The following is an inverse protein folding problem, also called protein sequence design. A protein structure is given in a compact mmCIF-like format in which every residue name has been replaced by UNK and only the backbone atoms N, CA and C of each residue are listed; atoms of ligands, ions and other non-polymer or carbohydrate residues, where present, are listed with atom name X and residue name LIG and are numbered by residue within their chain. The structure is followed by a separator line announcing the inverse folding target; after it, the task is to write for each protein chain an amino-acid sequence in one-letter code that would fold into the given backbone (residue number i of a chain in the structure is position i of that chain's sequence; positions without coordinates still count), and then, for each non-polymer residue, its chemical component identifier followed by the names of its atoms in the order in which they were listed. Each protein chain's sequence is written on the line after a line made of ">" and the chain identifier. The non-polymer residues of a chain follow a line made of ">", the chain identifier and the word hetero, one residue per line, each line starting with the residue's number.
data_IF_454472149291
#
_entry.id   IF_454472149291
#
_cell.length_a   1.000
_cell.length_b   1.000
_cell.length_c   1.000
_cell.angle_alpha   90.00
_cell.angle_beta   90.00
_cell.angle_gamma   90.00
#
_symmetry.space_group_name_H-M   'P 1'
#
loop_
_entity.id
_entity.type
_entity.pdbx_description
1 polymer ?
#
# COMPACT_ATOMS: atom_id res chain seq x y z
N UNK A 1 -25.24 8.85 21.26
CA UNK A 1 -23.42 9.05 21.65
C UNK A 1 -22.98 8.07 19.93
N UNK A 2 -22.27 8.63 19.12
CA UNK A 2 -22.13 7.80 18.06
C UNK A 2 -20.48 7.14 18.48
N UNK A 3 -20.99 5.33 17.86
CA UNK A 3 -19.60 4.48 18.28
C UNK A 3 -18.60 4.93 17.06
N UNK A 4 -17.60 5.03 16.82
CA UNK A 4 -16.50 5.48 15.68
C UNK A 4 -15.75 3.65 15.99
N UNK A 5 -15.69 3.39 14.49
CA UNK A 5 -14.60 1.88 14.42
C UNK A 5 -13.80 1.92 12.69
N UNK A 6 -12.52 1.85 13.41
CA UNK A 6 -11.53 1.41 12.61
C UNK A 6 -11.47 0.50 11.08
N UNK A 7 -12.46 0.53 9.82
CA UNK A 7 -12.72 -0.16 9.17
C UNK A 7 -11.68 -0.83 8.85
N UNK A 8 -10.31 -0.70 8.49
CA UNK A 8 -9.11 -1.55 7.76
C UNK A 8 -8.82 -2.48 9.38
N UNK A 9 -9.45 -2.77 10.23
CA UNK A 9 -9.23 -3.32 11.13
C UNK A 9 -9.99 -4.66 11.51
N UNK A 10 -11.34 -4.66 10.79
CA UNK A 10 -12.05 -5.44 10.46
C UNK A 10 -11.43 -6.70 9.15
N UNK A 11 -12.56 -7.84 9.18
CA UNK A 11 -11.95 -8.64 8.54
C UNK A 11 -13.18 -8.69 7.46
N UNK A 12 -12.93 -9.52 5.80
CA UNK A 12 -13.96 -9.09 5.02
C UNK A 12 -15.36 -9.79 5.54
N UNK A 13 -15.54 -10.85 5.93
CA UNK A 13 -17.01 -11.09 6.74
C UNK A 13 -17.69 -9.72 7.76
N UNK A 14 -16.67 -9.10 9.05
CA UNK A 14 -17.23 -8.15 9.85
C UNK A 14 -17.18 -7.23 8.94
N UNK A 15 -16.96 -6.90 7.51
CA UNK A 15 -17.46 -5.68 6.70
C UNK A 15 -18.82 -6.63 6.09
N UNK A 16 -19.07 -7.88 5.49
CA UNK A 16 -19.89 -8.05 4.83
C UNK A 16 -21.25 -8.44 6.05
N UNK A 17 -20.98 -7.99 7.42
CA UNK A 17 -22.08 -8.35 8.51
C UNK A 17 -22.63 -6.33 8.71
N UNK A 18 -21.99 -5.25 8.19
CA UNK A 18 -22.39 -4.28 8.23
C UNK A 18 -23.59 -4.08 7.67
N UNK A 19 -23.90 -2.68 8.12
CA UNK A 19 -25.48 -2.57 7.96
C UNK A 19 -25.32 -1.72 6.55
N UNK A 20 -25.78 -1.83 5.29
CA UNK A 20 -25.15 -1.34 4.45
C UNK A 20 -25.59 0.58 4.36
N UNK A 21 -26.01 1.11 5.05
CA UNK A 21 -26.64 2.18 5.81
C UNK A 21 -25.95 2.65 6.86
N UNK A 22 -24.62 2.26 7.50
CA UNK A 22 -23.64 2.74 7.71
C UNK A 22 -22.71 3.79 7.38
N UNK A 23 -22.47 4.71 8.01
CA UNK A 23 -21.83 5.92 7.18
C UNK A 23 -20.14 5.30 7.26
N UNK A 24 -19.15 5.13 6.07
CA UNK A 24 -18.08 4.75 6.18
C UNK A 24 -17.74 6.44 5.36
N UNK A 25 -16.29 6.39 6.40
CA UNK A 25 -16.06 7.87 5.87
C UNK A 25 -14.53 7.42 5.59
N UNK A 26 -13.46 8.17 4.37
CA UNK A 26 -12.61 8.47 3.98
C UNK A 26 -11.62 9.82 4.23
N UNK A 27 -10.77 9.56 5.61
CA UNK A 27 -10.52 10.83 6.12
C UNK A 27 -9.27 11.20 5.30
N UNK A 28 -8.79 12.67 4.86
CA UNK A 28 -7.50 13.45 4.19
C UNK A 28 -6.98 14.01 5.11
N UNK A 29 -5.61 12.98 5.51
CA UNK A 29 -5.21 13.39 7.05
C UNK A 29 -5.57 12.85 7.99
N UNK A 30 -5.24 13.35 9.31
CA UNK A 30 -5.63 12.65 10.64
C UNK A 30 -5.80 13.72 11.44
N UNK A 31 -6.66 13.41 12.63
CA UNK A 31 -7.02 14.92 13.74
C UNK A 31 -8.47 15.64 13.28
N UNK A 32 -9.00 15.43 12.98
CA UNK A 32 -10.38 15.62 13.06
C UNK A 32 -11.76 16.06 13.91
N UNK A 33 -11.91 16.89 14.33
CA UNK A 33 -12.94 16.97 15.63
C UNK A 33 -14.09 15.54 14.89
N UNK A 34 -14.11 14.64 15.77
CA UNK A 34 -15.37 13.55 15.66
C UNK A 34 -16.42 13.86 15.58
N UNK A 35 -16.65 14.63 16.79
CA UNK A 35 -18.04 15.31 17.21
C UNK A 35 -18.91 16.41 16.24
N UNK A 36 -18.14 16.87 15.53
CA UNK A 36 -18.34 17.63 14.29
C UNK A 36 -18.85 16.72 13.10
N UNK A 37 -17.85 15.99 12.74
CA UNK A 37 -18.18 14.64 11.78
C UNK A 37 -19.41 13.52 12.00
N UNK A 38 -19.44 13.62 13.50
CA UNK A 38 -21.05 12.55 14.15
C UNK A 38 -22.15 13.54 13.78
N UNK A 39 -22.22 15.33 13.63
CA UNK A 39 -23.61 16.29 13.80
C UNK A 39 -23.42 16.19 12.33
N UNK A 40 -22.62 16.46 11.17
CA UNK A 40 -22.69 16.30 10.26
C UNK A 40 -23.31 15.09 9.01
N UNK A 41 -23.41 14.24 9.71
CA UNK A 41 -24.23 12.62 9.32
C UNK A 41 -25.35 12.38 10.26
N UNK A 42 -25.69 13.50 11.23
CA UNK A 42 -26.91 13.71 11.61
C UNK A 42 -26.86 12.41 12.74
N UNK A 43 -25.90 12.36 13.37
CA UNK A 43 -25.48 11.37 14.74
C UNK A 43 -26.07 9.96 14.48
N UNK A 44 -25.46 9.47 13.80
CA UNK A 44 -26.06 8.16 13.65
C UNK A 44 -25.18 6.96 14.82
N UNK A 45 -25.65 5.94 15.08
CA UNK A 45 -25.84 5.43 15.88
C UNK A 45 -23.75 4.66 15.76
N UNK A 46 -23.23 4.59 14.67
CA UNK A 46 -21.74 4.12 14.10
C UNK A 46 -20.84 5.10 13.16
N UNK A 47 -20.07 4.83 12.99
CA UNK A 47 -19.40 5.51 11.81
C UNK A 47 -18.19 4.46 11.37
N UNK A 48 -18.17 3.96 10.57
CA UNK A 48 -16.78 3.77 10.27
C UNK A 48 -15.41 4.52 9.19
N UNK A 49 -14.47 4.62 9.97
CA UNK A 49 -13.39 5.26 9.50
C UNK A 49 -12.19 4.49 8.71
N UNK A 50 -12.39 5.26 7.40
CA UNK A 50 -11.00 4.19 6.81
C UNK A 50 -9.86 4.64 7.30
N UNK A 51 -8.54 4.22 7.02
CA UNK A 51 -7.11 4.62 6.98
C UNK A 51 -7.31 6.15 6.04
N UNK A 52 -6.37 6.42 7.07
CA UNK A 52 -5.85 8.44 6.35
C UNK A 52 -5.33 8.09 4.68
N UNK A 53 -6.13 8.90 3.93
CA UNK A 53 -5.06 9.02 2.81
C UNK A 53 -4.25 9.92 3.30
N UNK A 54 -2.50 9.78 2.90
CA UNK A 54 -1.97 11.09 3.67
C UNK A 54 -1.71 11.83 3.32
N UNK A 55 -1.36 12.10 1.99
CA UNK A 55 -1.09 13.30 1.46
C UNK A 55 -1.61 13.89 -0.12
N UNK A 56 -1.39 14.74 -0.70
CA UNK A 56 -2.26 15.08 -2.07
C UNK A 56 -2.57 16.63 -1.89
N UNK A 57 -2.94 16.91 -0.59
CA UNK A 57 -4.07 18.02 -1.36
C UNK A 57 -3.61 19.30 -0.63
N UNK A 58 -4.20 20.10 -0.86
CA UNK A 58 -2.99 21.91 -0.27
C UNK A 58 -2.80 22.16 1.27
N UNK A 59 -1.94 21.99 1.70
CA UNK A 59 -1.70 21.61 2.72
C UNK A 59 -0.85 20.37 3.64
N UNK A 60 -1.09 19.54 2.69
CA UNK A 60 -0.38 17.82 3.43
C UNK A 60 1.06 17.41 2.83
N UNK A 61 1.56 18.68 2.52
CA UNK A 61 3.10 18.97 2.33
C UNK A 61 3.49 18.74 1.17
N UNK A 62 2.80 17.16 0.59
CA UNK A 62 3.06 16.94 -0.69
C UNK A 62 1.63 17.05 -1.66
N UNK A 63 1.43 18.14 -2.36
CA UNK A 63 0.56 18.84 -3.15
C UNK A 63 0.37 18.31 -4.38
N UNK A 64 -0.51 17.70 -4.97
CA UNK A 64 -1.05 17.49 -6.33
C UNK A 64 -2.12 18.22 -6.71
N UNK A 65 -2.18 17.96 -8.33
CA UNK A 65 -3.71 18.16 -8.73
C UNK A 65 -4.88 17.95 -8.01
N UNK A 66 -6.07 18.25 -7.95
CA UNK A 66 -7.64 18.39 -7.75
C UNK A 66 -8.24 17.34 -8.30
N UNK A 67 -7.56 16.76 -9.81
CA UNK A 67 -8.21 15.94 -10.70
C UNK A 67 -7.26 14.82 -10.28
N UNK A 68 -6.33 14.50 -10.10
CA UNK A 68 -5.02 13.20 -10.01
C UNK A 68 -6.18 12.82 -8.49
N UNK A 69 -6.02 13.70 -7.34
CA UNK A 69 -7.08 13.10 -6.17
C UNK A 69 -8.06 12.60 -6.05
N UNK A 70 -8.40 13.54 -7.04
CA UNK A 70 -10.20 13.56 -6.89
C UNK A 70 -10.66 11.90 -7.88
N UNK A 71 -10.33 11.72 -8.66
CA UNK A 71 -9.73 10.65 -9.40
C UNK A 71 -9.76 9.30 -8.35
N UNK A 72 -8.26 9.12 -7.30
CA UNK A 72 -8.29 8.13 -6.45
C UNK A 72 -8.90 8.24 -5.88
N UNK A 73 -9.67 9.65 -5.06
CA UNK A 73 -10.36 9.69 -4.14
C UNK A 73 -11.73 9.19 -4.37
N UNK A 74 -12.27 9.31 -5.68
CA UNK A 74 -13.40 8.58 -6.28
C UNK A 74 -13.83 7.48 -6.32
N UNK A 75 -13.09 6.43 -7.03
CA UNK A 75 -12.54 5.15 -7.13
C UNK A 75 -12.90 4.49 -5.86
N UNK A 76 -12.00 4.69 -4.61
CA UNK A 76 -12.32 4.40 -3.41
C UNK A 76 -13.48 4.36 -2.80
N UNK A 77 -14.38 5.64 -3.15
CA UNK A 77 -15.62 6.01 -2.62
C UNK A 77 -16.26 5.17 -3.46
N UNK A 78 -16.64 4.42 -4.89
CA UNK A 78 -17.18 3.66 -5.52
C UNK A 78 -16.52 2.43 -5.12
N UNK A 79 -15.72 1.70 -4.69
CA UNK A 79 -15.10 0.65 -4.02
C UNK A 79 -16.28 0.25 -3.03
N UNK A 80 -16.38 0.90 -1.84
CA UNK A 80 -17.72 1.02 -1.37
C UNK A 80 -19.25 1.17 -1.28
N UNK A 81 -19.52 1.52 -2.51
CA UNK A 81 -20.76 1.77 -3.05
C UNK A 81 -21.11 0.07 -4.13
N UNK A 82 -19.97 -0.47 -4.75
CA UNK A 82 -20.27 -1.85 -4.88
C UNK A 82 -20.20 -2.49 -3.79
N UNK A 83 -19.41 -2.33 -3.06
CA UNK A 83 -19.98 -3.36 -1.24
C UNK A 83 -21.38 -2.70 -0.73
N UNK A 84 -22.34 -2.22 -2.57
CA UNK A 84 -23.84 -1.82 -1.46
C UNK A 84 -23.75 -0.69 -0.02
N UNK A 85 -22.57 -0.12 0.26
CA UNK A 85 -22.90 1.42 0.80
C UNK A 85 -23.60 2.07 0.52
N UNK A 86 -24.76 3.02 1.29
CA UNK A 86 -25.39 3.90 0.64
C UNK A 86 -25.10 5.06 0.79
N UNK A 87 -24.00 5.15 2.22
CA UNK A 87 -23.62 6.42 2.93
C UNK A 87 -21.97 6.49 3.20
N UNK A 88 -21.09 6.51 1.95
CA UNK A 88 -19.59 6.53 1.77
C UNK A 88 -19.37 8.39 1.33
N UNK A 89 -18.46 8.64 2.27
CA UNK A 89 -18.06 10.28 2.31
C UNK A 89 -16.12 10.35 2.14
N UNK A 90 -15.99 11.43 1.22
CA UNK A 90 -14.51 11.76 1.55
C UNK A 90 -14.76 12.82 3.03
N UNK A 91 -14.09 13.05 3.73
CA UNK A 91 -13.31 13.97 4.31
C UNK A 91 -12.10 14.58 4.27
N UNK A 92 -12.84 16.17 3.88
CA UNK A 92 -11.87 17.01 3.43
C UNK A 92 -11.56 18.23 4.09
N UNK A 93 -10.32 18.89 4.42
CA UNK A 93 -9.69 19.75 4.82
C UNK A 93 -10.75 20.84 4.54
N UNK A 94 -10.92 22.01 4.82
CA UNK A 94 -11.72 23.26 4.60
C UNK A 94 -11.38 23.88 3.08
N UNK A 95 -11.82 24.20 2.33
CA UNK A 95 -11.07 25.14 1.27
C UNK A 95 -10.38 24.18 0.34
N UNK A 96 -10.83 22.55 0.22
CA UNK A 96 -10.05 21.37 -1.04
C UNK A 96 -11.79 21.37 -1.82
N UNK A 97 -11.68 20.79 -2.88
CA UNK A 97 -12.64 20.65 -4.09
C UNK A 97 -12.37 19.72 -4.76
N UNK A 98 -12.84 18.11 -4.65
CA UNK A 98 -12.32 16.94 -5.31
C UNK A 98 -13.24 16.70 -6.29
N UNK A 99 -14.37 17.43 -6.50
CA UNK A 99 -15.36 17.48 -7.35
C UNK A 99 -16.51 15.97 -6.85
N UNK A 100 -16.38 15.77 -5.45
CA UNK A 100 -17.27 14.64 -5.16
C UNK A 100 -18.89 14.65 -4.62
N UNK A 101 -19.05 15.86 -4.95
CA UNK A 101 -20.67 16.64 -4.49
C UNK A 101 -20.92 16.40 -2.89
N UNK A 102 -22.08 15.61 -2.98
CA UNK A 102 -23.12 15.12 -1.90
C UNK A 102 -21.80 14.23 -0.95
N UNK A 103 -21.24 13.44 -1.34
CA UNK A 103 -20.16 12.69 -0.81
C UNK A 103 -18.60 12.99 -0.49
N UNK A 104 -18.86 14.63 -0.12
CA UNK A 104 -17.09 15.10 0.27
C UNK A 104 -18.19 16.23 1.72
N UNK A 105 -17.40 15.25 2.97
CA UNK A 105 -17.60 16.76 4.26
C UNK A 105 -16.52 17.49 4.25
N UNK A 106 -16.56 18.23 4.70
CA UNK A 106 -15.62 19.39 4.62
C UNK A 106 -15.25 20.08 5.96
N UNK A 107 -14.33 19.72 6.47
CA UNK A 107 -14.21 20.42 8.49
C UNK A 107 -13.16 20.90 8.45
N UNK A 108 -12.94 22.15 9.47
CA UNK A 108 -11.70 22.14 9.95
C UNK A 108 -10.65 21.25 10.36
N UNK A 109 -9.35 21.49 10.12
CA UNK A 109 -8.14 20.42 10.60
C UNK A 109 -7.58 21.23 11.85
N UNK A 110 -7.82 20.74 12.74
CA UNK A 110 -7.43 21.81 13.95
C UNK A 110 -5.53 21.39 14.08
N UNK A 111 -5.22 22.28 14.58
CA UNK A 111 -4.06 22.57 15.66
C UNK A 111 -2.89 21.74 14.92
N UNK A 112 -1.50 21.66 15.53
CA UNK A 112 -0.31 20.88 15.28
C UNK A 112 -0.51 19.76 15.00
N UNK A 113 -1.48 18.87 14.82
CA UNK A 113 -1.97 17.48 13.95
C UNK A 113 -1.51 18.07 12.62
N UNK A 114 -1.56 19.03 11.50
CA UNK A 114 -1.02 19.56 10.86
C UNK A 114 0.14 19.56 10.64
N UNK A 115 1.01 19.49 11.66
CA UNK A 115 2.38 18.91 12.10
C UNK A 115 2.79 17.42 12.36
N UNK A 116 2.46 16.61 12.22
CA UNK A 116 2.16 15.30 12.31
C UNK A 116 1.84 15.26 10.47
N UNK A 117 1.26 16.15 9.95
CA UNK A 117 1.58 15.93 8.62
C UNK A 117 3.08 15.37 8.18
N UNK A 118 2.93 13.99 7.33
CA UNK A 118 4.11 13.34 7.00
C UNK A 118 4.99 14.99 6.26
N UNK A 119 6.16 14.98 7.50
CA UNK A 119 7.19 15.96 6.61
C UNK A 119 8.16 15.17 5.43
N UNK A 120 7.62 15.44 4.48
CA UNK A 120 8.47 14.99 3.44
C UNK A 120 9.59 14.88 3.31
N UNK A 121 10.55 14.44 3.69
CA UNK A 121 12.22 14.53 3.89
C UNK A 121 12.58 15.94 3.42
N UNK A 122 13.37 16.66 4.01
CA UNK A 122 13.82 18.12 4.10
C UNK A 122 14.49 18.28 3.53
N UNK A 123 14.89 18.87 2.49
CA UNK A 123 15.18 19.59 1.12
C UNK A 123 17.23 19.03 1.53
N UNK A 124 17.70 18.93 2.93
CA UNK A 124 19.39 18.30 3.27
C UNK A 124 19.09 16.57 3.03
N UNK A 125 17.91 16.11 2.77
CA UNK A 125 17.89 14.58 2.39
C UNK A 125 17.75 14.42 1.50
N UNK A 126 18.16 15.63 0.17
CA UNK A 126 17.85 15.09 -1.54
C UNK A 126 18.72 13.94 -2.02
N UNK A 127 19.97 13.54 -1.14
CA UNK A 127 20.86 12.82 -1.47
C UNK A 127 20.22 11.11 -1.11
N UNK A 128 19.23 10.99 -0.05
CA UNK A 128 18.82 9.60 0.34
C UNK A 128 18.26 8.93 -0.78
N UNK A 129 18.04 7.62 -0.45
CA UNK A 129 17.11 6.80 -1.22
C UNK A 129 15.51 7.33 -0.89
N UNK A 130 14.22 7.80 -1.15
CA UNK A 130 12.91 7.71 -1.02
C UNK A 130 12.69 6.65 -0.88
N UNK A 131 11.98 5.93 -0.09
CA UNK A 131 11.64 4.87 -0.12
C UNK A 131 9.45 5.46 -0.32
N UNK A 132 8.82 4.90 -0.51
CA UNK A 132 7.28 4.89 -1.00
C UNK A 132 6.59 3.43 -1.10
N UNK A 133 6.02 3.85 0.27
CA UNK A 133 6.04 2.41 1.00
C UNK A 133 4.25 2.07 0.45
N UNK A 134 3.62 1.38 0.03
CA UNK A 134 2.47 1.30 -0.78
C UNK A 134 1.75 -0.34 0.16
N UNK A 135 0.79 -0.08 0.50
CA UNK A 135 0.05 -1.42 1.15
C UNK A 135 -1.33 -1.40 0.58
N UNK A 136 -2.02 -1.96 1.04
CA UNK A 136 -3.38 -2.04 0.56
C UNK A 136 -5.10 -2.09 1.54
N UNK A 137 -5.94 -2.32 1.18
CA UNK A 137 -7.36 -2.07 2.01
C UNK A 137 -7.61 -3.24 1.64
N UNK A 138 -7.80 -4.61 1.94
CA UNK A 138 -8.14 -5.93 1.25
C UNK A 138 -8.79 -7.02 2.02
N UNK A 139 -9.43 -7.79 1.64
CA UNK A 139 -9.77 -8.74 2.04
C UNK A 139 -8.70 -10.06 2.27
N UNK A 140 -8.41 -10.62 3.48
CA UNK A 140 -7.54 -11.47 3.84
C UNK A 140 -8.10 -12.64 4.17
N UNK A 141 -8.66 -13.32 4.16
CA UNK A 141 -9.45 -14.12 4.54
C UNK A 141 -10.42 -13.99 5.44
N UNK A 142 -10.71 -14.93 6.54
CA UNK A 142 -11.52 -14.69 8.05
C UNK A 142 -10.79 -14.76 8.80
N UNK A 143 -9.70 -14.24 9.00
CA UNK A 143 -8.74 -14.15 10.21
C UNK A 143 -7.88 -13.06 9.88
N UNK A 144 -7.67 -12.35 8.90
CA UNK A 144 -7.32 -11.20 8.91
C UNK A 144 -7.77 -9.72 9.15
N UNK A 145 -6.82 -9.02 9.51
CA UNK A 145 -7.57 -7.56 8.89
C UNK A 145 -7.40 -7.06 8.15
N UNK A 146 -8.10 -6.09 7.33
CA UNK A 146 -8.27 -5.51 5.88
C UNK A 146 -6.73 -4.89 5.51
N UNK A 147 -6.10 -4.37 7.01
CA UNK A 147 -4.62 -3.76 7.03
C UNK A 147 -3.42 -4.39 6.16
N UNK A 148 -3.74 -5.84 6.65
CA UNK A 148 -2.42 -6.65 6.38
C UNK A 148 -1.13 -6.06 5.40
N UNK A 149 -1.45 -6.07 4.12
CA UNK A 149 -0.49 -5.08 3.30
C UNK A 149 0.29 -3.79 3.97
N UNK A 150 -0.64 -2.95 4.58
CA UNK A 150 -0.32 -1.44 4.97
C UNK A 150 0.42 -1.97 6.26
N UNK A 151 0.21 -2.55 7.41
CA UNK A 151 0.86 -3.00 8.35
C UNK A 151 1.96 -3.75 7.84
N UNK A 152 2.14 -4.25 7.22
CA UNK A 152 3.45 -5.03 6.96
C UNK A 152 4.17 -4.04 6.54
N UNK A 153 4.32 -3.35 5.10
CA UNK A 153 5.53 -2.54 4.30
C UNK A 153 5.20 -1.43 5.66
N UNK A 154 4.45 -1.05 5.65
CA UNK A 154 5.14 0.19 6.76
C UNK A 154 6.27 -0.22 8.14
N UNK A 155 5.91 -1.49 8.53
CA UNK A 155 6.33 -1.99 9.47
C UNK A 155 8.31 -2.17 8.83
N UNK A 156 8.25 -2.28 7.88
CA UNK A 156 9.67 -3.09 6.97
C UNK A 156 10.43 -1.24 6.11
N UNK A 157 9.24 -0.30 5.58
CA UNK A 157 9.79 0.94 5.59
C UNK A 157 10.24 1.68 6.82
N UNK A 158 9.67 1.72 8.11
CA UNK A 158 10.53 2.03 8.93
C UNK A 158 11.57 1.42 9.34
N UNK A 159 11.38 0.27 9.94
CA UNK A 159 12.46 -1.05 9.85
C UNK A 159 14.18 -0.57 8.93
N UNK A 160 13.25 -0.10 7.59
CA UNK A 160 14.78 0.42 6.86
C UNK A 160 15.44 1.78 7.34
N UNK A 161 14.40 2.55 7.73
CA UNK A 161 15.01 3.75 7.91
C UNK A 161 15.64 3.98 8.68
N UNK A 162 14.99 2.93 9.84
CA UNK A 162 15.91 3.13 11.12
C UNK A 162 17.11 2.64 11.09
N UNK A 163 17.53 2.26 10.21
CA UNK A 163 18.93 0.82 10.18
C UNK A 163 19.96 1.46 9.48
N UNK A 164 19.20 2.58 8.58
CA UNK A 164 20.01 3.55 7.82
C UNK A 164 19.64 4.97 7.47
N UNK A 165 18.95 5.39 8.65
CA UNK A 165 19.34 6.93 8.58
C UNK A 165 19.53 8.18 7.90
N UNK A 166 20.82 7.74 7.64
CA UNK A 166 21.69 8.54 6.89
C UNK A 166 21.84 8.64 5.06
N UNK A 167 20.97 7.30 4.75
CA UNK A 167 21.26 6.70 3.38
C UNK A 167 19.38 6.58 2.79
N UNK A 168 18.82 6.69 3.37
CA UNK A 168 17.28 6.31 3.29
C UNK A 168 16.42 7.52 3.93
N UNK A 169 15.14 7.71 3.58
CA UNK A 169 14.33 8.27 4.42
C UNK A 169 12.67 7.69 4.04
N UNK A 170 11.74 7.92 4.33
CA UNK A 170 10.91 7.54 3.66
C UNK A 170 9.45 8.18 3.83
N UNK A 171 8.23 8.09 2.72
CA UNK A 171 6.94 8.55 2.73
C UNK A 171 6.27 7.85 4.06
N UNK A 172 4.72 8.22 4.04
CA UNK A 172 4.08 7.79 4.75
C UNK A 172 3.46 6.38 3.95
N UNK A 173 3.38 5.63 4.60
CA UNK A 173 2.56 4.15 3.62
C UNK A 173 1.70 4.89 3.63
N UNK A 174 1.24 4.53 2.02
CA UNK A 174 -0.05 4.93 1.32
C UNK A 174 -0.67 3.21 1.22
N UNK A 175 -2.27 3.18 1.90
CA UNK A 175 -2.82 2.18 2.42
C UNK A 175 -3.72 1.89 1.38
N UNK A 176 -3.50 2.28 0.29
CA UNK A 176 -4.51 2.37 -0.75
C UNK A 176 -3.59 1.53 -2.17
N UNK A 177 -4.26 1.03 -2.85
CA UNK A 177 -3.28 0.45 -4.01
C UNK A 177 -4.37 0.06 -5.36
N UNK A 178 -3.73 -1.04 -5.96
CA UNK A 178 -4.86 -1.59 -7.34
C UNK A 178 -5.03 -3.17 -6.57
N UNK A 179 -6.32 -3.50 -6.54
CA UNK A 179 -6.57 -4.79 -7.11
C UNK A 179 -8.13 -5.27 -8.15
N UNK A 180 -7.55 -6.43 -8.65
CA UNK A 180 -7.91 -6.59 -10.23
C UNK A 180 -9.13 -7.97 -9.67
N UNK A 181 -9.15 -7.97 -8.26
CA UNK A 181 -10.04 -9.37 -7.84
C UNK A 181 -11.14 -8.71 -6.95
N UNK A 182 -10.99 -7.70 -6.61
CA UNK A 182 -12.01 -6.75 -5.57
C UNK A 182 -13.43 -7.30 -5.33
N UNK A 183 -13.91 -7.95 -7.06
CA UNK A 183 -15.43 -8.55 -6.89
C UNK A 183 -16.12 -8.93 -6.27
N UNK A 184 -14.71 -9.75 -5.87
CA UNK A 184 -15.47 -11.73 -5.49
C UNK A 184 -15.77 -11.41 -4.00
N UNK A 185 -15.11 -10.62 -2.63
CA UNK A 185 -15.34 -10.21 -1.32
C UNK A 185 -15.38 -8.61 -0.96
N UNK A 186 -16.24 -8.52 -0.14
CA UNK A 186 -16.42 -7.23 0.12
C UNK A 186 -14.64 -6.72 1.17
N UNK A 187 -14.76 -5.49 1.27
CA UNK A 187 -14.21 -4.44 2.14
C UNK A 187 -12.85 -4.43 1.25
N UNK A 188 -12.45 -5.05 0.11
CA UNK A 188 -11.28 -4.53 -1.07
C UNK A 188 -11.59 -3.38 -1.55
N UNK A 189 -10.81 -2.08 -0.87
CA UNK A 189 -10.70 -1.06 -1.87
C UNK A 189 -9.74 -0.96 -3.02
N UNK A 190 -10.12 -0.14 -4.57
CA UNK A 190 -9.35 -0.24 -5.57
C UNK A 190 -9.36 1.69 -5.89
N UNK A 191 -7.93 1.93 -6.22
CA UNK A 191 -7.60 2.96 -6.52
C UNK A 191 -8.08 3.37 -8.37
N UNK A 192 -7.91 2.39 -8.89
CA UNK A 192 -8.34 2.02 -10.28
C UNK A 192 -6.42 2.59 -11.18
N UNK A 193 -6.21 0.98 -11.84
CA UNK A 193 -4.90 1.24 -12.72
C UNK A 193 -4.34 2.37 -12.97
N UNK A 194 -5.10 2.66 -13.97
CA UNK A 194 -4.57 4.84 -14.42
C UNK A 194 -4.51 5.36 -13.65
N UNK A 195 -5.65 5.66 -12.33
CA UNK A 195 -5.34 6.28 -11.54
C UNK A 195 -4.37 6.33 -10.83
N UNK A 196 -3.92 5.23 -10.39
CA UNK A 196 -2.42 5.08 -9.43
C UNK A 196 -1.25 5.48 -9.96
N UNK A 197 -1.39 5.13 -11.70
CA UNK A 197 -0.18 5.77 -12.12
C UNK A 197 -0.02 6.99 -12.46
N UNK A 198 -1.40 7.59 -12.46
CA UNK A 198 -1.25 8.77 -12.36
C UNK A 198 -0.99 10.07 -11.22
N UNK A 199 -1.40 9.27 -10.09
CA UNK A 199 -0.78 9.68 -9.00
C UNK A 199 0.34 9.50 -8.29
N UNK A 200 1.23 8.23 -8.86
CA UNK A 200 2.56 7.98 -8.33
C UNK A 200 3.29 9.10 -9.31
N UNK A 201 2.73 9.19 -10.53
CA UNK A 201 4.07 10.00 -11.40
C UNK A 201 3.48 11.41 -11.00
N UNK A 202 2.41 12.06 -10.59
CA UNK A 202 2.50 13.36 -9.94
C UNK A 202 3.48 13.20 -8.62
N UNK A 203 3.34 12.36 -7.80
CA UNK A 203 4.20 12.67 -6.48
C UNK A 203 5.57 12.38 -7.38
N UNK A 204 5.89 11.54 -7.94
CA UNK A 204 7.81 11.91 -8.19
C UNK A 204 7.63 13.47 -9.17
N UNK A 205 6.88 13.67 -10.05
CA UNK A 205 6.83 15.24 -10.11
C UNK A 205 7.24 16.04 -9.46
N UNK A 206 6.65 16.01 -8.04
CA UNK A 206 6.54 16.86 -7.67
C UNK A 206 8.09 16.80 -6.43
N UNK A 207 8.48 15.60 -6.44
CA UNK A 207 9.68 15.26 -5.57
C UNK A 207 11.12 15.47 -6.34
N UNK A 208 10.59 14.97 -7.83
CA UNK A 208 11.83 15.68 -8.57
C UNK A 208 11.94 17.11 -8.70
N UNK A 209 10.93 18.09 -8.95
CA UNK A 209 10.92 19.73 -8.80
C UNK A 209 11.65 19.83 -7.25
N UNK A 210 11.21 19.52 -6.10
CA UNK A 210 12.28 19.80 -4.83
C UNK A 210 13.89 19.07 -4.85
N UNK A 211 14.46 18.12 -5.88
CA UNK A 211 15.20 17.76 -6.05
C UNK A 211 15.81 16.73 -5.63
N UNK A 212 14.91 15.74 -5.26
CA UNK A 212 15.30 14.54 -5.16
C UNK A 212 15.32 13.12 -6.48
N UNK A 213 16.35 12.62 -6.23
CA UNK A 213 16.57 11.78 -7.23
C UNK A 213 16.56 10.42 -6.85
N UNK A 214 16.49 9.95 -6.38
CA UNK A 214 16.53 8.00 -6.03
C UNK A 214 15.65 8.29 -5.21
N UNK A 215 14.71 6.84 -6.03
CA UNK A 215 13.17 6.71 -5.63
C UNK A 215 12.88 5.06 -5.32
N UNK A 216 12.72 4.60 -4.52
CA UNK A 216 12.16 3.21 -4.68
C UNK A 216 10.73 3.34 -3.92
N UNK A 217 10.11 2.52 -4.58
CA UNK A 217 8.57 1.71 -4.33
C UNK A 217 8.64 0.89 -3.35
N UNK A 218 8.15 0.73 -2.76
CA UNK A 218 7.89 -0.90 -1.62
C UNK A 218 6.50 -0.74 -1.77
N UNK A 219 6.18 -2.52 -2.39
CA UNK A 219 4.70 -3.08 -2.28
C UNK A 219 4.45 -3.79 -0.86
N UNK A 220 3.66 -3.81 -0.29
CA UNK A 220 3.03 -4.72 0.22
C UNK A 220 1.98 -6.00 -0.56
N UNK A 221 1.79 -5.11 -1.41
CA UNK A 221 0.52 -5.75 -2.25
C UNK A 221 0.96 -6.32 -3.74
N UNK A 222 0.60 -7.68 -4.07
CA UNK A 222 1.08 -8.25 -5.47
C UNK A 222 0.31 -7.50 -6.30
N UNK A 223 -0.90 -6.63 -6.21
CA UNK A 223 -1.78 -6.25 -7.58
C UNK A 223 -0.96 -5.18 -8.15
N UNK A 224 -0.56 -4.10 -7.44
CA UNK A 224 0.32 -3.32 -7.43
C UNK A 224 1.77 -3.72 -8.39
N UNK A 225 1.90 -4.39 -8.23
CA UNK A 225 3.71 -4.87 -9.36
C UNK A 225 3.48 -4.10 -10.89
N UNK A 226 2.62 -4.64 -11.19
CA UNK A 226 2.63 -4.58 -12.72
C UNK A 226 2.54 -3.23 -13.13
N UNK A 227 1.87 -2.20 -12.19
CA UNK A 227 1.65 -0.44 -12.43
C UNK A 227 2.84 -0.06 -12.02
N UNK A 228 3.68 -1.04 -10.48
CA UNK A 228 4.64 -0.26 -10.29
C UNK A 228 5.50 0.07 -11.44
N UNK A 229 5.52 -1.24 -12.15
CA UNK A 229 6.66 -1.85 -13.23
C UNK A 229 6.89 -0.44 -14.16
N UNK A 230 5.42 -0.15 -14.32
CA UNK A 230 4.98 0.96 -15.75
C UNK A 230 5.58 2.43 -15.11
N UNK A 231 5.29 2.63 -13.77
CA UNK A 231 6.12 4.14 -13.02
C UNK A 231 6.86 4.17 -12.91
N UNK A 232 7.84 3.04 -12.64
CA UNK A 232 9.38 2.94 -12.81
C UNK A 232 9.98 3.31 -14.12
N UNK A 233 9.38 3.12 -15.19
CA UNK A 233 9.57 3.04 -16.65
C UNK A 233 9.44 4.45 -16.91
N UNK A 234 8.02 5.43 -17.19
CA UNK A 234 7.66 6.19 -17.18
C UNK A 234 8.36 7.64 -16.49
N UNK A 235 9.02 7.17 -15.09
CA UNK A 235 9.34 8.17 -14.36
C UNK A 235 11.06 8.09 -14.58
N UNK A 236 11.50 7.23 -15.07
CA UNK A 236 12.80 7.35 -16.43
C UNK A 236 12.63 7.71 -17.46
N UNK A 237 11.69 7.63 -18.01
CA UNK A 237 11.48 8.72 -18.89
C UNK A 237 11.27 9.84 -19.20
N UNK A 238 10.41 10.25 -18.42
CA UNK A 238 9.97 11.62 -18.02
C UNK A 238 11.38 12.22 -17.48
N UNK A 239 11.77 11.77 -16.70
CA UNK A 239 13.12 12.67 -15.64
C UNK A 239 14.62 11.73 -15.86
N UNK A 240 15.62 11.87 -16.94
CA UNK A 240 16.47 11.19 -16.80
C UNK A 240 18.01 11.59 -16.48
N UNK A 241 17.26 11.62 -15.31
CA UNK A 241 18.60 12.02 -14.43
C UNK A 241 17.98 11.16 -13.06
N UNK A 242 17.12 11.18 -12.63
CA UNK A 242 16.41 10.05 -11.51
C UNK A 242 17.06 8.57 -11.54
N UNK A 243 17.25 7.61 -10.21
CA UNK A 243 17.18 6.44 -10.40
C UNK A 243 15.95 5.83 -9.80
N UNK A 244 14.86 5.57 -10.71
CA UNK A 244 13.16 4.96 -9.85
C UNK A 244 13.06 3.57 -9.19
N UNK A 245 13.08 3.08 -8.94
CA UNK A 245 13.15 1.29 -8.83
C UNK A 245 11.83 0.79 -8.11
N UNK A 246 11.52 -0.48 -8.19
CA UNK A 246 10.72 -1.06 -7.57
C UNK A 246 11.23 -2.59 -7.71
N UNK A 247 10.66 -3.84 -6.13
CA UNK A 247 11.16 -4.54 -6.22
C UNK A 247 10.01 -5.54 -6.61
N UNK A 248 9.55 -6.57 -6.95
CA UNK A 248 8.69 -7.21 -6.57
C UNK A 248 8.73 -7.77 -5.08
N UNK A 249 7.43 -7.34 -4.26
CA UNK A 249 7.18 -7.54 -3.08
C UNK A 249 8.46 -7.13 -1.87
N UNK A 250 8.32 -7.98 -0.65
CA UNK A 250 9.47 -7.43 0.62
C UNK A 250 10.48 -8.96 0.87
N UNK A 251 10.24 -9.83 -0.04
CA UNK A 251 10.74 -11.27 0.07
C UNK A 251 11.50 -11.79 -0.82
N UNK A 252 11.71 -11.11 -2.25
CA UNK A 252 12.05 -11.75 -3.14
C UNK A 252 13.57 -11.74 -3.93
N UNK A 253 13.99 -10.99 -3.22
CA UNK A 253 15.27 -11.01 -3.47
C UNK A 253 16.29 -12.54 -3.01
N UNK A 254 17.22 -13.16 -3.82
CA UNK A 254 17.80 -14.53 -3.48
C UNK A 254 17.85 -14.04 -1.70
N UNK A 255 18.22 -13.72 -0.93
CA UNK A 255 18.52 -13.54 0.51
C UNK A 255 17.17 -13.82 1.28
N UNK A 256 16.30 -12.90 0.75
CA UNK A 256 14.51 -13.21 1.56
C UNK A 256 14.26 -14.14 1.45
N UNK A 257 13.92 -14.85 0.04
CA UNK A 257 13.63 -16.06 -0.55
C UNK A 257 14.30 -17.63 0.40
N UNK A 258 15.50 -17.05 0.63
CA UNK A 258 16.80 -18.29 0.99
C UNK A 258 16.15 -18.35 2.80
N UNK A 259 15.76 -16.93 3.20
CA UNK A 259 14.95 -17.24 4.88
C UNK A 259 13.67 -17.52 4.92
N UNK A 260 13.08 -17.00 3.68
CA UNK A 260 11.51 -17.31 3.71
C UNK A 260 11.69 -19.07 3.73
N UNK A 261 12.00 -19.56 2.92
CA UNK A 261 11.84 -21.19 2.67
C UNK A 261 12.79 -22.07 3.74
N UNK A 262 13.48 -21.48 5.19
CA UNK A 262 14.22 -22.54 5.78
C UNK A 262 13.34 -22.49 7.38
N UNK A 263 11.94 -21.40 6.85
CA UNK A 263 11.18 -22.00 7.42
C UNK A 263 9.76 -22.12 7.42
N UNK A 264 9.48 -22.18 6.11
CA UNK A 264 8.10 -22.21 5.59
C UNK A 264 7.38 -23.50 5.66
N UNK A 265 6.53 -23.98 6.33
CA UNK A 265 5.88 -25.60 5.97
C UNK A 265 4.70 -25.46 5.09
N UNK A 266 4.25 -24.68 4.81
CA UNK A 266 3.22 -24.76 3.45
C UNK A 266 4.03 -25.51 2.27
N UNK A 267 3.17 -25.86 1.65
CA UNK A 267 3.89 -26.85 -0.02
C UNK A 267 3.58 -25.53 -0.72
N UNK A 268 4.04 -25.10 -2.24
CA UNK A 268 3.69 -23.85 -3.04
C UNK A 268 2.41 -24.31 -3.26
N UNK A 269 1.81 -23.10 -3.40
CA UNK A 269 0.53 -22.62 -3.40
C UNK A 269 0.01 -22.22 -1.87
N UNK A 270 0.89 -22.02 -0.35
CA UNK A 270 0.65 -21.97 0.50
C UNK A 270 0.95 -20.56 0.99
N UNK A 271 1.64 -19.83 0.27
CA UNK A 271 1.99 -18.22 0.59
C UNK A 271 1.63 -17.80 -0.44
N UNK A 272 0.42 -17.93 -0.90
CA UNK A 272 -0.13 -16.99 -2.13
C UNK A 272 -0.69 -15.53 -1.90
N UNK A 273 -2.08 -15.83 -0.65
CA UNK A 273 -2.70 -14.65 0.03
C UNK A 273 -3.25 -14.96 1.09
N UNK A 274 -3.63 -13.98 2.03
CA UNK A 274 -3.89 -14.73 3.65
C UNK A 274 -3.24 -15.91 3.97
N UNK A 275 -2.55 -15.93 3.92
CA UNK A 275 -0.88 -17.13 3.81
C UNK A 275 -0.23 -17.29 4.89
N UNK A 276 0.68 -18.42 4.76
CA UNK A 276 1.58 -18.36 6.24
C UNK A 276 2.21 -17.09 6.11
N UNK A 277 2.97 -16.56 5.44
CA UNK A 277 3.94 -15.35 6.01
C UNK A 277 3.35 -14.18 6.39
N UNK A 278 1.79 -13.75 5.72
CA UNK A 278 1.33 -12.86 5.79
C UNK A 278 0.77 -12.50 7.10
N UNK A 279 0.53 -13.94 7.67
CA UNK A 279 -0.37 -14.26 9.14
C UNK A 279 0.75 -14.32 10.24
N UNK A 280 1.70 -14.85 10.11
CA UNK A 280 3.18 -14.91 10.79
C UNK A 280 3.30 -13.59 10.84
N UNK A 281 3.40 -12.67 9.91
CA UNK A 281 3.93 -11.38 10.09
C UNK A 281 2.81 -10.48 11.12
N UNK A 282 1.58 -10.68 10.50
CA UNK A 282 0.27 -9.69 11.82
C UNK A 282 0.58 -10.58 12.91
N UNK A 283 0.32 -11.84 13.32
CA UNK A 283 0.46 -12.19 14.43
C UNK A 283 2.35 -11.42 15.02
N UNK A 284 3.07 -11.30 14.58
CA UNK A 284 3.97 -10.34 15.36
C UNK A 284 4.18 -8.72 15.53
N UNK A 285 3.50 -8.51 14.42
CA UNK A 285 3.01 -6.44 14.35
C UNK A 285 2.16 -6.90 14.96
N UNK A 286 0.69 -7.27 14.75
CA UNK A 286 -0.59 -6.84 15.78
C UNK A 286 -1.30 -8.05 15.62
N UNK A 287 -0.91 -8.63 16.54
CA UNK A 287 -1.26 -10.26 17.39
C UNK A 287 -3.03 -10.14 17.56
N UNK A 288 -3.59 -8.83 18.07
CA UNK A 288 -4.39 -8.11 18.55
C UNK A 288 -5.75 -8.34 17.53
N UNK A 289 -5.09 -7.94 16.51
CA UNK A 289 -6.32 -8.13 15.32
C UNK A 289 -6.10 -9.55 14.29
N UNK A 290 -5.70 -10.73 14.79
CA UNK A 290 -5.69 -11.90 14.21
C UNK A 290 -6.92 -12.58 15.06
N UNK A 291 -7.67 -13.24 14.15
CA UNK A 291 -8.64 -13.92 14.35
C UNK A 291 -8.20 -15.61 14.24
N UNK A 292 -7.22 -16.14 14.51
CA UNK A 292 -6.81 -17.21 14.44
C UNK A 292 -7.63 -18.33 14.21
N UNK A 293 -8.71 -18.56 15.12
CA UNK A 293 -9.60 -19.58 15.57
C UNK A 293 -10.42 -19.58 13.82
N UNK A 294 -10.67 -18.68 13.06
CA UNK A 294 -11.16 -18.25 11.99
C UNK A 294 -10.19 -18.89 10.55
N UNK A 295 -8.65 -19.11 10.96
CA UNK A 295 -7.91 -19.19 9.84
C UNK A 295 -8.45 -20.48 8.80
N UNK A 296 -8.68 -20.66 7.63
CA UNK A 296 -8.98 -21.53 6.92
C UNK A 296 -7.92 -21.62 5.52
N UNK A 297 -7.09 -22.58 5.38
CA UNK A 297 -6.34 -23.13 4.66
C UNK A 297 -6.90 -23.57 3.24
N UNK A 298 -6.72 -23.12 2.09
CA UNK A 298 -7.39 -22.80 0.46
C UNK A 298 -6.15 -22.94 0.09
N UNK A 299 -5.33 -24.12 -0.63
CA UNK A 299 -4.41 -24.50 -1.34
C UNK A 299 -5.11 -25.49 -2.86
N UNK A 300 -5.96 -25.75 -2.90
CA UNK A 300 -6.56 -26.54 -3.89
C UNK A 300 -7.22 -25.67 -5.19
N UNK A 301 -6.51 -24.44 -5.44
CA UNK A 301 -7.05 -23.51 -6.76
C UNK A 301 -6.56 -23.98 -7.68
N UNK A 302 -7.35 -23.95 -8.28
CA UNK A 302 -7.12 -23.98 -10.31
C UNK A 302 -6.02 -23.85 -10.53
N UNK A 303 -4.51 -24.92 -10.60
CA UNK A 303 -3.45 -24.68 -10.88
C UNK A 303 -2.99 -25.69 -12.16
N UNK A 304 -1.80 -24.75 -12.83
CA UNK A 304 -1.43 -25.70 -13.87
C UNK A 304 -0.11 -25.60 -13.79
N UNK A 305 1.02 -26.38 -14.52
CA UNK A 305 2.41 -26.34 -14.23
C UNK A 305 3.12 -24.21 -14.48
N UNK A 306 1.99 -24.07 -15.37
CA UNK A 306 2.65 -22.81 -15.78
C UNK A 306 2.00 -21.71 -15.11
N UNK A 307 0.95 -22.10 -14.70
CA UNK A 307 -0.04 -21.03 -13.40
C UNK A 307 -0.53 -21.60 -12.38
N UNK A 308 0.22 -21.12 -11.42
CA UNK A 308 0.01 -21.13 -9.84
C UNK A 308 0.25 -20.03 -9.02
N UNK A 309 -0.21 -19.66 -7.87
CA UNK A 309 -0.05 -18.50 -7.19
C UNK A 309 0.93 -19.06 -5.57
N UNK A 310 1.98 -18.30 -5.37
CA UNK A 310 2.75 -18.48 -5.18
C UNK A 310 3.92 -17.08 -4.17
N UNK A 311 4.11 -16.91 -3.26
CA UNK A 311 5.43 -15.76 -3.35
C UNK A 311 6.59 -15.73 -4.08
N UNK A 312 7.08 -17.07 -3.64
CA UNK A 312 8.72 -17.24 -4.35
C UNK A 312 8.50 -17.49 -5.87
N UNK A 313 7.92 -18.30 -6.36
CA UNK A 313 7.39 -18.78 -7.63
C UNK A 313 6.58 -18.84 -8.02
N UNK A 314 6.47 -17.60 -8.84
CA UNK A 314 4.89 -17.57 -10.09
C UNK A 314 5.18 -17.99 -11.40
N UNK A 315 4.12 -18.92 -11.51
CA UNK A 315 3.67 -19.65 -12.95
C UNK A 315 4.21 -18.23 -14.17
N UNK A 316 4.51 -18.77 -15.27
CA UNK A 316 5.14 -18.19 -16.41
C UNK A 316 4.20 -17.65 -17.26
N UNK A 317 2.58 -18.03 -16.90
CA UNK A 317 1.76 -17.91 -17.26
C UNK A 317 1.33 -16.44 -16.58
N UNK A 318 0.66 -15.41 -16.61
CA UNK A 318 0.17 -14.41 -16.00
C UNK A 318 -1.47 -14.44 -16.83
N UNK A 319 -2.14 -14.97 -15.67
CA UNK A 319 -3.86 -14.72 -15.53
C UNK A 319 -4.37 -14.09 -14.23
N UNK A 320 -5.87 -13.66 -14.65
CA UNK A 320 -6.95 -12.87 -13.52
C UNK A 320 -7.95 -13.39 -13.46
N UNK A 321 -8.19 -14.71 -13.07
CA UNK A 321 -9.30 -15.56 -13.05
C UNK A 321 -10.27 -14.59 -11.68
N UNK A 322 -11.82 -14.62 -11.69
CA UNK A 322 -12.66 -14.16 -10.82
C UNK A 322 -12.05 -15.07 -9.38
N UNK A 323 -11.41 -14.57 -8.61
CA UNK A 323 -11.06 -15.27 -7.03
C UNK A 323 -12.35 -16.02 -6.16
N UNK A 324 -13.25 -16.02 -6.66
CA UNK A 324 -14.75 -16.85 -6.63
C UNK A 324 -14.70 -18.11 -7.18
N UNK A 325 -14.35 -18.20 -7.92
CA UNK A 325 -13.99 -19.32 -9.11
C UNK A 325 -12.94 -20.46 -8.13
N UNK A 326 -11.78 -20.22 -7.59
CA UNK A 326 -10.72 -20.36 -6.74
C UNK A 326 -10.98 -20.68 -5.00
N UNK A 327 -11.28 -19.85 -4.18
CA UNK A 327 -11.69 -19.58 -3.37
C UNK A 327 -12.73 -19.35 -2.48
N UNK A 328 -13.59 -20.44 -1.50
CA UNK A 328 -14.18 -19.35 -0.24
C UNK A 328 -14.57 -18.49 0.44
N UNK A 329 -12.89 -18.74 0.73
CA UNK A 329 -13.06 -17.82 1.78
C UNK A 329 -12.13 -16.38 1.64
N UNK A 330 -11.91 -16.26 0.20
CA UNK A 330 -10.52 -15.36 -0.70
C UNK A 330 -9.51 -15.75 -0.06
N UNK A 331 -8.68 -16.92 0.55
CA UNK A 331 -7.55 -17.49 1.21
C UNK A 331 -6.87 -17.75 -0.09
N UNK A 332 -5.74 -17.44 -0.54
CA UNK A 332 -4.53 -18.45 -1.37
C UNK A 332 -4.03 -18.70 -0.57
N UNK A 333 -3.88 -19.81 0.71
CA UNK A 333 -2.84 -20.28 1.00
C UNK A 333 -2.99 -20.73 2.45
N UNK A 334 -1.71 -21.00 3.30
CA UNK A 334 -1.79 -22.10 4.45
C UNK A 334 -1.92 -20.90 5.55
N UNK A 335 -2.52 -20.21 5.98
CA UNK A 335 -2.73 -19.52 7.04
C UNK A 335 -2.61 -19.89 8.62
N UNK A 336 -3.51 -20.98 8.43
CA UNK A 336 -2.87 -21.66 10.02
C UNK A 336 -1.93 -22.32 10.22
N UNK A 337 -0.72 -22.08 9.35
CA UNK A 337 0.80 -22.36 9.89
C UNK A 337 1.45 -21.23 10.41
N UNK A 338 0.80 -19.97 10.52
CA UNK A 338 1.24 -18.41 10.64
C UNK A 338 1.87 -18.51 11.94
N UNK A 339 3.05 -17.86 12.41
CA UNK A 339 3.33 -18.12 14.06
C UNK A 339 4.21 -16.63 14.48
N UNK A 340 4.15 -16.46 15.34
CA UNK A 340 4.57 -14.78 15.44
C UNK A 340 6.10 -14.83 15.22
N UNK A 341 7.02 -15.85 15.97
CA UNK A 341 7.62 -16.48 15.88
C UNK A 341 8.55 -16.44 14.33
N UNK A 342 7.74 -17.04 13.48
CA UNK A 342 8.16 -16.91 12.10
C UNK A 342 7.90 -15.62 11.48
N UNK A 343 7.10 -14.48 11.81
CA UNK A 343 6.93 -12.97 11.47
C UNK A 343 8.14 -11.91 11.81
N UNK A 344 8.21 -12.43 13.22
CA UNK A 344 9.60 -11.55 13.81
C UNK A 344 10.53 -12.11 13.00
N UNK A 345 11.18 -13.58 12.38
CA UNK A 345 12.11 -13.64 11.82
C UNK A 345 12.41 -13.09 10.51
N UNK A 346 11.16 -13.06 9.37
CA UNK A 346 10.77 -12.49 8.32
C UNK A 346 10.78 -11.67 7.77
N UNK A 347 10.17 -10.69 9.10
CA UNK A 347 10.26 -9.59 8.94
C UNK A 347 11.67 -8.80 8.93
N UNK A 348 12.48 -9.01 10.03
CA UNK A 348 13.96 -9.12 10.12
C UNK A 348 14.71 -9.38 8.51
N UNK A 349 14.05 -10.36 7.82
CA UNK A 349 14.97 -10.61 6.64
C UNK A 349 14.85 -9.52 5.49
N UNK A 350 13.41 -9.50 5.41
CA UNK A 350 12.67 -8.29 4.90
C UNK A 350 13.82 -7.03 4.38
N UNK A 351 13.38 -6.56 5.89
CA UNK A 351 14.49 -4.92 6.14
C UNK A 351 15.90 -5.68 5.42
N UNK A 352 16.63 -6.54 5.82
CA UNK A 352 18.07 -6.45 5.67
C UNK A 352 17.76 -6.93 3.85
N UNK A 353 17.03 -7.45 3.67
CA UNK A 353 17.15 -7.16 1.79
C UNK A 353 16.53 -5.89 1.35
N UNK A 354 15.82 -4.95 2.06
CA UNK A 354 15.67 -3.87 1.47
C UNK A 354 16.51 -2.97 1.65
N UNK A 355 17.30 -3.06 2.61
CA UNK A 355 18.67 -2.16 3.24
C UNK A 355 19.72 -2.65 1.86
N UNK A 356 20.20 -4.02 1.86
CA UNK A 356 21.03 -4.18 0.37
C UNK A 356 20.25 -3.49 -0.85
N UNK A 357 19.05 -3.38 -0.59
CA UNK A 357 18.44 -2.79 -2.35
C UNK A 357 18.76 -1.60 -2.14
N UNK A 358 18.85 -0.59 -0.89
CA UNK A 358 19.08 1.21 -0.37
C UNK A 358 20.26 0.92 -1.15
N UNK A 359 21.61 0.29 -0.69
CA UNK A 359 22.54 0.89 -0.99
C UNK A 359 22.83 0.25 -2.40
N UNK A 360 22.35 -0.66 -3.31
CA UNK A 360 22.70 -0.87 -4.30
C UNK A 360 22.24 0.20 -5.47
N UNK A 361 20.81 0.70 -4.94
CA UNK A 361 20.62 2.15 -5.70
C UNK A 361 21.66 3.07 -5.64
N UNK A 362 22.65 3.45 -4.47
CA UNK A 362 23.17 4.27 -4.22
C UNK A 362 24.25 3.95 -5.18
N UNK A 363 24.82 2.78 -5.31
CA UNK A 363 25.77 2.34 -6.10
C UNK A 363 25.31 2.55 -7.55
N UNK A 364 24.50 2.00 -7.98
CA UNK A 364 23.72 2.32 -9.36
C UNK A 364 23.67 3.58 -9.55
N UNK A 365 23.05 5.11 -8.77
CA UNK A 365 23.20 5.97 -9.56
C UNK A 365 24.63 6.54 -9.11
N UNK A 366 25.52 6.33 -8.77
CA UNK A 366 27.53 6.99 -8.01
C UNK A 366 27.61 6.13 -9.84
N UNK A 367 27.40 5.25 -10.27
CA UNK A 367 28.52 4.92 -10.76
C UNK A 367 27.81 5.28 -12.84
N UNK A 368 26.33 5.71 -12.64
CA UNK A 368 25.85 6.29 -13.78
C UNK A 368 26.17 7.49 -13.83
N UNK A 369 26.27 8.32 -12.40
CA UNK A 369 27.17 10.11 -12.41
C UNK A 369 28.22 9.44 -13.34
N UNK A 370 29.06 8.80 -12.53
CA UNK A 370 30.66 9.05 -13.56
C UNK A 370 30.48 8.40 -14.51
N UNK A 371 29.79 7.55 -14.86
CA UNK A 371 30.05 7.02 -16.47
C UNK A 371 29.54 8.71 -17.46
N UNK A 372 28.22 9.14 -16.88
CA UNK A 372 28.31 10.81 -17.10
C UNK A 372 29.26 11.90 -17.63
N UNK A 373 30.09 11.52 -16.06
CA UNK A 373 31.48 12.96 -16.28
C UNK A 373 32.55 12.31 -17.36
N UNK A 374 32.55 10.96 -17.40
CA UNK A 374 33.48 10.23 -18.46
C UNK A 374 32.90 10.37 -19.94
N UNK A 375 31.83 11.27 -20.37
CA UNK A 375 30.83 11.33 -21.49
C UNK A 375 30.60 10.75 -22.36
N UNK A 376 29.76 9.84 -21.33
CA UNK A 376 28.52 8.84 -21.77
C UNK A 376 27.62 9.57 -22.06
N UNK A 377 25.93 8.97 -22.64
CA UNK A 377 25.06 9.68 -23.06
C UNK A 377 25.08 11.14 -23.82
N UNK A 378 26.13 11.21 -24.50
CA UNK A 378 26.09 12.34 -25.72
C UNK A 378 25.48 12.15 -27.03
N UNK A 379 24.35 11.54 -26.62
CA UNK A 379 23.52 10.99 -28.12
C UNK A 379 22.95 13.10 -27.91
N UNK A 380 23.08 13.58 -29.65
CA UNK A 380 22.63 14.74 -29.79
C UNK A 380 23.30 15.70 -29.64
N UNK A 381 24.39 15.53 -28.87
CA UNK A 381 25.68 16.48 -28.71
C UNK A 381 26.83 16.36 -29.47
N UNK A 382 26.66 16.61 -30.86
CA UNK A 382 27.57 16.28 -31.67
C UNK A 382 28.89 17.48 -30.95
N UNK A 383 30.32 17.05 -31.82
CA UNK A 383 31.26 18.19 -31.16
C UNK A 383 31.49 19.30 -32.22
#
# INVERSE_FOLDING_TARGET
>A
MTQFFSYDELTWQEVAELPRDTPLVLPLGKGYPLGLLSQALSEPPRIGILPAFPFGWQGSGLRLSETLLGAVVANLLDSLRDDGFSRVYALCPQGISLGLHASQISLPLHGSAAVDSPSLPPDDERDKVILIPIGHTEQHGYHLPLSTDTLIIEAIAQGVVKAAPERSAALPVMPYGVSTHRQSFPGTLNVGGRAFEDFWLGVIDVLVARGFNRFYFLSGHGGNMSFLVNIVKYAGERFRRIFCATAFLYLSGPSGVAALEKRRQSPIGGMGHACELETSLILHLRPDLVRMERAVDEMDFIATPSYFMDWVEGGALIANPPWDDDTATGAYGAGSLGTAEKGSLWLKAAIEEKLLHVEEIHQQHLRREERRQRGYGRWGQRA
#
